data_IF_470348371984
#
_entry.id   IF_470348371984
#
_cell.length_a   1.000
_cell.length_b   1.000
_cell.length_c   1.000
_cell.angle_alpha   90.00
_cell.angle_beta   90.00
_cell.angle_gamma   90.00
#
_symmetry.space_group_name_H-M   'P 1'
#
loop_
_entity.id
_entity.type
_entity.pdbx_description
1 polymer ?
#
# COMPACT_ATOMS: atom_id res chain seq x y z
N UNK A 1 7.19 -9.96 15.35
CA UNK A 1 6.70 -9.73 14.09
C UNK A 1 6.61 -10.80 13.14
N UNK A 2 7.68 -11.52 12.71
CA UNK A 2 7.78 -12.55 11.38
C UNK A 2 7.64 -14.00 12.34
N UNK A 3 7.70 -13.78 13.44
CA UNK A 3 7.09 -15.60 14.02
C UNK A 3 5.37 -15.35 14.13
N UNK A 4 4.60 -14.11 14.08
CA UNK A 4 3.50 -14.34 14.30
C UNK A 4 2.96 -14.34 12.90
N UNK A 5 3.00 -13.77 11.99
CA UNK A 5 3.46 -14.18 10.50
C UNK A 5 3.60 -15.45 10.23
N UNK A 6 4.39 -16.43 10.62
CA UNK A 6 4.82 -17.79 10.78
C UNK A 6 3.54 -18.40 11.23
N UNK A 7 3.15 -18.14 12.72
CA UNK A 7 1.59 -18.87 13.06
C UNK A 7 0.44 -18.49 12.81
N UNK A 8 0.04 -17.23 12.48
CA UNK A 8 -0.98 -16.38 12.54
C UNK A 8 -1.31 -16.43 10.73
N UNK A 9 -0.77 -16.64 9.42
CA UNK A 9 -1.24 -16.21 8.49
C UNK A 9 -2.30 -17.15 7.76
N UNK A 10 -2.08 -18.29 7.62
CA UNK A 10 -2.54 -19.48 7.03
C UNK A 10 -3.85 -20.16 7.82
N UNK A 11 -4.10 -19.13 9.20
CA UNK A 11 -5.17 -19.53 10.06
C UNK A 11 -6.49 -19.46 9.30
N UNK A 12 -7.30 -20.21 9.97
CA UNK A 12 -8.71 -19.88 9.51
C UNK A 12 -9.14 -18.70 10.59
N UNK A 13 -8.93 -18.53 11.71
CA UNK A 13 -9.50 -17.55 12.48
C UNK A 13 -8.20 -16.35 12.23
N UNK A 14 -9.08 -15.01 11.59
CA UNK A 14 -8.84 -13.84 10.79
C UNK A 14 -7.76 -12.98 11.79
N UNK A 15 -7.60 -13.12 13.25
CA UNK A 15 -7.50 -12.35 14.05
C UNK A 15 -5.93 -11.53 14.01
N UNK A 16 -5.13 -12.45 13.43
CA UNK A 16 -3.84 -11.69 12.82
C UNK A 16 -3.77 -11.15 11.61
N UNK A 17 -4.46 -11.61 10.36
CA UNK A 17 -4.76 -10.76 9.35
C UNK A 17 -5.71 -9.49 9.63
N UNK A 18 -6.35 -9.66 10.61
CA UNK A 18 -7.18 -8.24 10.95
C UNK A 18 -6.23 -6.88 10.89
N UNK A 19 -4.93 -6.91 12.19
CA UNK A 19 -3.91 -6.76 12.13
C UNK A 19 -3.72 -5.86 11.04
N UNK A 20 -3.19 -6.81 9.90
CA UNK A 20 -2.79 -5.95 8.64
C UNK A 20 -3.92 -5.50 7.97
N UNK A 21 -4.89 -6.02 8.23
CA UNK A 21 -6.33 -5.11 6.98
C UNK A 21 -6.46 -4.07 8.03
N UNK A 22 -6.04 -3.78 9.75
CA UNK A 22 -6.49 -2.52 9.95
C UNK A 22 -5.67 -1.51 10.17
N UNK A 23 -4.34 -1.68 9.35
CA UNK A 23 -2.96 -0.95 8.88
C UNK A 23 -3.69 -0.19 7.49
N UNK A 24 -3.56 -1.53 6.54
CA UNK A 24 -3.94 -1.51 5.47
C UNK A 24 -5.31 -0.28 4.93
N UNK A 25 -6.36 -0.56 5.18
CA UNK A 25 -7.83 -0.20 5.01
C UNK A 25 -8.80 0.17 6.39
N UNK A 26 -7.90 1.08 7.40
CA UNK A 26 -8.52 1.45 8.47
C UNK A 26 -10.02 2.25 7.79
N UNK A 27 -10.17 2.45 7.06
CA UNK A 27 -11.69 3.00 6.77
C UNK A 27 -12.68 2.47 5.65
N UNK A 28 -11.77 0.95 6.11
CA UNK A 28 -13.18 0.05 4.95
C UNK A 28 -14.45 -0.70 5.79
N UNK A 29 -15.31 -1.14 5.48
CA UNK A 29 -16.26 -1.52 5.54
C UNK A 29 -16.35 -2.86 6.36
N UNK A 30 -16.80 -3.31 7.28
CA UNK A 30 -16.75 -5.07 7.66
C UNK A 30 -16.56 -5.78 6.74
N UNK A 31 -17.57 -5.79 5.79
CA UNK A 31 -17.43 -6.55 4.48
C UNK A 31 -16.30 -6.51 3.79
N UNK A 32 -16.00 -5.38 3.73
CA UNK A 32 -14.35 -5.37 2.93
C UNK A 32 -13.51 -5.44 3.62
N UNK A 33 -13.26 -5.64 4.75
CA UNK A 33 -12.05 -5.89 5.93
C UNK A 33 -12.34 -7.62 6.02
N UNK A 34 -13.11 -8.29 5.93
CA UNK A 34 -13.53 -9.47 5.74
C UNK A 34 -12.79 -10.30 4.10
N UNK A 35 -13.15 -9.40 3.20
CA UNK A 35 -13.04 -9.71 2.35
C UNK A 35 -11.23 -9.51 1.99
N UNK A 36 -10.55 -8.60 2.34
CA UNK A 36 -9.29 -7.99 2.44
C UNK A 36 -9.22 -9.05 3.49
N UNK A 37 -8.91 -10.20 4.63
CA UNK A 37 -8.72 -10.84 5.46
C UNK A 37 -8.20 -12.20 4.32
N UNK A 38 -9.55 -12.51 3.96
CA UNK A 38 -9.68 -13.67 2.86
C UNK A 38 -8.83 -13.40 1.82
N UNK A 39 -8.90 -12.76 1.21
CA UNK A 39 -7.73 -12.06 0.08
C UNK A 39 -5.88 -12.68 0.50
N UNK A 40 -5.41 -12.09 1.98
CA UNK A 40 -4.53 -12.38 2.79
C UNK A 40 -4.04 -13.77 2.24
N UNK A 41 -5.33 -14.60 3.30
CA UNK A 41 -4.94 -16.01 3.38
C UNK A 41 -5.20 -16.71 2.07
N UNK A 42 -5.41 -16.41 0.93
CA UNK A 42 -5.59 -17.20 -0.39
C UNK A 42 -4.09 -16.43 -1.30
N UNK A 43 -4.18 -15.48 -1.30
CA UNK A 43 -2.93 -14.75 -2.48
C UNK A 43 -1.79 -15.56 -1.81
N UNK A 44 -1.29 -16.34 -1.21
CA UNK A 44 0.25 -16.50 -0.22
C UNK A 44 0.17 -16.87 0.87
N UNK A 45 1.30 -18.48 0.97
CA UNK A 45 1.44 -19.03 2.53
C UNK A 45 2.19 -18.11 3.15
N UNK A 46 2.18 -18.24 4.01
CA UNK A 46 2.58 -17.79 5.36
C UNK A 46 4.58 -17.60 5.44
N UNK A 47 5.02 -18.86 4.70
CA UNK A 47 6.26 -18.30 4.25
C UNK A 47 6.56 -17.78 3.55
N UNK A 48 5.91 -17.34 2.22
CA UNK A 48 6.39 -16.73 1.60
C UNK A 48 6.27 -15.00 1.80
N UNK A 49 4.85 -14.75 2.61
CA UNK A 49 4.69 -13.60 3.34
C UNK A 49 5.87 -13.37 3.96
N UNK A 50 6.45 -14.19 5.06
CA UNK A 50 7.42 -13.77 6.00
C UNK A 50 8.95 -13.63 5.05
N UNK A 51 9.14 -14.28 3.73
CA UNK A 51 10.10 -14.27 2.86
C UNK A 51 9.67 -12.73 2.05
N UNK A 52 8.37 -12.35 1.36
CA UNK A 52 8.33 -10.73 0.81
C UNK A 52 9.04 -9.94 2.47
N UNK A 53 8.38 -9.59 2.98
CA UNK A 53 8.77 -8.75 4.40
C UNK A 53 10.05 -8.65 4.47
N UNK A 54 10.80 -10.08 4.63
CA UNK A 54 11.91 -9.85 4.86
C UNK A 54 12.83 -9.00 3.78
N UNK A 55 12.24 -8.85 2.72
CA UNK A 55 13.21 -8.15 1.38
C UNK A 55 12.61 -6.85 1.36
N UNK A 56 11.06 -6.72 1.94
CA UNK A 56 10.97 -4.95 1.94
C UNK A 56 11.44 -4.33 2.84
N UNK A 57 11.75 -4.88 4.00
CA UNK A 57 12.56 -4.36 5.18
C UNK A 57 14.31 -4.19 4.72
N UNK A 58 14.53 -4.89 4.18
CA UNK A 58 16.33 -4.68 3.38
C UNK A 58 16.32 -4.23 2.33
N UNK A 59 15.23 -3.63 1.66
CA UNK A 59 15.07 -3.19 0.63
C UNK A 59 15.75 -1.70 0.24
N UNK A 60 16.51 -1.63 -0.32
CA UNK A 60 16.66 0.20 -0.36
C UNK A 60 17.20 0.30 -2.19
N UNK A 61 16.19 1.35 -2.91
CA UNK A 61 16.02 1.53 -4.10
C UNK A 61 16.37 3.44 -4.12
N UNK A 62 16.90 3.84 -3.32
CA UNK A 62 17.50 5.04 -3.33
C UNK A 62 18.08 5.30 -4.50
N UNK A 63 19.39 5.13 -4.44
CA UNK A 63 20.10 5.17 -5.70
C UNK A 63 19.67 4.88 -7.33
N UNK A 64 18.34 4.06 -7.39
CA UNK A 64 17.89 4.06 -8.49
C UNK A 64 16.38 4.76 -9.23
N UNK A 65 16.49 5.76 -8.15
CA UNK A 65 15.26 6.52 -8.37
C UNK A 65 15.65 7.49 -9.67
N UNK A 66 17.07 7.68 -9.74
CA UNK A 66 17.17 9.05 -10.54
C UNK A 66 17.25 8.32 -12.29
N UNK A 67 17.41 7.04 -11.90
CA UNK A 67 17.48 6.34 -13.18
C UNK A 67 16.35 5.93 -13.94
N UNK A 68 15.16 5.90 -13.80
CA UNK A 68 13.79 6.16 -13.59
C UNK A 68 13.45 6.79 -14.82
N UNK A 69 13.18 6.29 -16.74
CA UNK A 69 13.23 7.71 -17.25
C UNK A 69 11.45 7.60 -17.66
N UNK A 70 10.80 6.51 -17.21
CA UNK A 70 9.06 6.77 -17.81
C UNK A 70 8.33 8.04 -17.12
N UNK A 71 7.26 8.40 -17.26
CA UNK A 71 6.54 8.93 -16.50
C UNK A 71 6.22 8.84 -15.53
N UNK A 72 6.17 9.53 -14.48
CA UNK A 72 5.74 8.75 -13.52
C UNK A 72 4.80 9.81 -12.28
N UNK A 73 3.36 9.01 -11.81
CA UNK A 73 2.82 9.87 -11.06
C UNK A 73 2.78 8.96 -10.22
N UNK A 74 2.96 10.08 -8.41
CA UNK A 74 2.92 9.27 -7.31
C UNK A 74 1.81 9.51 -6.42
N UNK A 75 0.76 8.85 -6.23
CA UNK A 75 -0.52 9.04 -5.54
C UNK A 75 -0.45 8.46 -4.47
N UNK A 76 -0.09 9.47 -2.43
CA UNK A 76 0.10 8.74 -1.86
C UNK A 76 -1.61 9.34 -0.50
N UNK A 77 -1.77 8.30 0.06
CA UNK A 77 -2.76 8.93 1.32
C UNK A 77 -1.74 9.23 2.87
N UNK A 78 -2.66 10.69 3.02
CA UNK A 78 -1.89 11.80 4.01
C UNK A 78 -1.91 10.97 5.24
N UNK A 79 -2.95 9.82 5.88
CA UNK A 79 -2.67 9.41 6.90
C UNK A 79 -2.41 7.75 7.10
N UNK A 80 -1.84 7.54 5.62
CA UNK A 80 -1.49 6.07 5.68
C UNK A 80 -0.02 5.50 6.91
N UNK A 81 -1.19 4.60 7.55
CA UNK A 81 -0.48 3.46 8.33
C UNK A 81 0.66 2.78 7.96
N UNK A 82 0.88 2.14 6.95
CA UNK A 82 1.28 1.32 6.46
C UNK A 82 2.34 1.99 5.70
N UNK A 83 3.03 2.85 5.18
CA UNK A 83 3.94 3.82 4.38
C UNK A 83 4.14 4.93 5.17
N UNK A 84 4.45 5.72 5.76
CA UNK A 84 5.20 7.17 5.86
C UNK A 84 4.84 7.88 4.63
N UNK A 85 4.07 9.19 5.17
CA UNK A 85 3.36 9.92 3.84
C UNK A 85 4.67 10.67 3.29
N UNK A 86 5.77 10.44 3.83
CA UNK A 86 6.90 11.56 3.40
C UNK A 86 7.69 10.02 2.36
N UNK A 87 7.69 9.04 2.65
CA UNK A 87 8.56 8.39 1.88
C UNK A 87 7.89 8.57 0.09
N UNK A 88 6.53 8.73 -0.10
CA UNK A 88 6.02 8.96 -1.57
C UNK A 88 6.52 10.58 -1.57
N UNK A 89 6.62 11.64 -0.70
CA UNK A 89 7.45 12.23 -1.11
C UNK A 89 9.01 12.11 -1.59
N UNK A 90 9.40 11.77 -1.08
CA UNK A 90 10.86 11.04 -1.29
C UNK A 90 11.08 10.51 -2.42
N UNK A 91 10.14 9.57 -2.51
CA UNK A 91 10.21 8.86 -4.17
C UNK A 91 9.88 9.46 -5.60
N UNK A 92 8.90 10.43 -5.02
CA UNK A 92 8.55 11.50 -6.55
C UNK A 92 9.82 12.73 -6.71
N UNK A 93 9.99 13.35 -5.29
CA UNK A 93 11.77 13.92 -5.46
C UNK A 93 12.67 13.00 -5.80
N UNK A 94 13.11 11.79 -5.74
CA UNK A 94 13.97 11.25 -6.45
C UNK A 94 13.87 10.95 -7.54
N UNK A 95 12.82 10.57 -8.50
CA UNK A 95 12.86 10.46 -9.81
C UNK A 95 12.79 11.57 -10.33
N UNK A 96 13.10 11.88 -11.66
CA UNK A 96 13.21 13.03 -12.86
C UNK A 96 12.06 12.94 -12.88
N UNK A 97 10.95 14.25 -13.09
CA UNK A 97 9.90 14.76 -13.21
C UNK A 97 8.59 14.22 -13.35
N UNK A 98 8.75 13.27 -12.29
CA UNK A 98 7.36 12.77 -11.35
C UNK A 98 6.72 14.09 -10.56
N UNK A 99 5.62 13.60 -11.04
CA UNK A 99 4.34 14.03 -10.48
C UNK A 99 4.27 13.23 -8.62
N UNK A 100 3.84 14.24 -7.44
CA UNK A 100 3.39 13.37 -6.60
C UNK A 100 2.06 14.30 -6.53
N UNK A 101 1.07 13.33 -5.77
CA UNK A 101 -0.54 13.77 -5.60
C UNK A 101 -0.66 12.98 -4.09
N UNK A 102 -0.69 14.50 -3.11
CA UNK A 102 -1.27 13.66 -1.65
C UNK A 102 -2.88 13.82 -1.68
N UNK A 103 -3.08 12.71 -1.19
CA UNK A 103 -4.63 11.98 -0.87
C UNK A 103 -5.13 12.22 0.17
N UNK A 104 -6.50 12.76 0.65
CA UNK A 104 -7.15 12.56 1.45
C UNK A 104 -7.54 11.69 2.07
N UNK A 105 -6.86 10.88 2.96
CA UNK A 105 -7.82 9.50 3.76
C UNK A 105 -6.31 8.66 4.43
N UNK A 106 -6.81 7.70 5.33
CA UNK A 106 -5.95 7.19 6.11
C UNK A 106 -5.76 5.23 5.29
N UNK A 107 -6.09 5.08 4.07
CA UNK A 107 -6.15 4.07 3.59
C UNK A 107 -4.80 3.86 3.08
N UNK A 108 -3.79 2.84 3.18
CA UNK A 108 -3.09 2.77 2.37
C UNK A 108 -3.44 2.13 0.83
N UNK A 109 -4.75 1.55 1.06
CA UNK A 109 -5.00 0.65 -0.15
C UNK A 109 -6.67 2.00 -0.31
N UNK A 110 -6.56 2.46 -1.15
CA UNK A 110 -7.44 3.87 -1.51
C UNK A 110 -8.90 3.29 -2.19
N UNK A 111 -10.11 3.24 -1.33
CA UNK A 111 -11.38 2.61 -1.64
C UNK A 111 -12.01 3.49 -2.12
N UNK A 112 -13.19 3.12 -2.66
CA UNK A 112 -14.02 4.15 -3.50
C UNK A 112 -15.09 4.64 -2.65
N UNK A 113 -15.33 5.53 -1.35
CA UNK A 113 -15.72 5.68 -0.17
C UNK A 113 -14.95 6.89 0.24
N UNK A 114 -13.66 6.71 0.37
CA UNK A 114 -12.22 7.27 1.01
C UNK A 114 -12.54 8.91 0.33
N UNK A 115 -11.81 9.77 1.22
CA UNK A 115 -12.37 11.38 0.66
C UNK A 115 -11.70 12.00 -0.69
N UNK A 116 -10.22 11.20 -0.70
CA UNK A 116 -9.62 10.86 -1.82
C UNK A 116 -9.67 10.58 -3.10
N UNK A 117 -10.84 9.70 -2.93
CA UNK A 117 -11.54 8.88 -4.39
C UNK A 117 -11.21 9.54 -5.46
N UNK A 118 -12.24 10.93 -5.49
CA UNK A 118 -12.69 11.54 -6.06
C UNK A 118 -11.32 12.08 -7.31
N UNK A 119 -10.31 12.52 -6.58
CA UNK A 119 -9.28 12.94 -6.81
C UNK A 119 -8.43 12.16 -7.21
N UNK A 120 -8.05 10.78 -6.80
CA UNK A 120 -7.25 9.84 -7.01
C UNK A 120 -7.85 9.57 -8.60
N UNK A 121 -9.06 8.99 -8.94
CA UNK A 121 -9.37 9.18 -10.11
C UNK A 121 -9.14 9.98 -11.33
N UNK A 122 -9.21 11.31 -11.01
CA UNK A 122 -9.07 12.89 -11.46
C UNK A 122 -7.61 12.41 -12.23
N UNK A 123 -6.68 12.45 -11.53
CA UNK A 123 -5.24 12.65 -11.69
C UNK A 123 -4.61 10.87 -12.29
N UNK A 124 -5.57 10.26 -12.01
CA UNK A 124 -5.11 8.78 -12.67
C UNK A 124 -5.55 9.36 -14.71
N UNK A 125 -6.72 9.58 -14.55
CA UNK A 125 -7.46 9.87 -16.18
C UNK A 125 -6.62 11.06 -16.42
N UNK A 126 -6.54 11.85 -15.83
CA UNK A 126 -5.18 12.82 -16.60
C UNK A 126 -4.36 12.36 -16.83
N UNK A 127 -3.20 11.32 -16.38
CA UNK A 127 -1.92 10.83 -16.01
C UNK A 127 -1.92 9.88 -17.37
N UNK A 128 -3.19 9.40 -17.29
CA UNK A 128 -3.01 7.84 -18.86
C UNK A 128 -3.87 8.67 -19.80
N UNK A 129 -4.21 9.71 -19.96
CA UNK A 129 -5.01 10.40 -21.14
C UNK A 129 -3.47 10.76 -22.07
N UNK A 130 -3.69 10.77 -23.57
CA UNK A 130 -2.85 9.81 -24.62
C UNK A 130 -2.34 11.75 -24.91
#
# INVERSE_FOLDING_TARGET
MLTLMRTGWGQENPAFRQFFTSLFVPGATPEQMQWFNNLQRVTTSAENAVKMRLVSDYMNIVDLLPQVKVPTLVLHCRGDAVQPFEEGRRIAAGIPGARFVALDGNNHLILEQDPGWPRFQQEMAAFLAP
#
